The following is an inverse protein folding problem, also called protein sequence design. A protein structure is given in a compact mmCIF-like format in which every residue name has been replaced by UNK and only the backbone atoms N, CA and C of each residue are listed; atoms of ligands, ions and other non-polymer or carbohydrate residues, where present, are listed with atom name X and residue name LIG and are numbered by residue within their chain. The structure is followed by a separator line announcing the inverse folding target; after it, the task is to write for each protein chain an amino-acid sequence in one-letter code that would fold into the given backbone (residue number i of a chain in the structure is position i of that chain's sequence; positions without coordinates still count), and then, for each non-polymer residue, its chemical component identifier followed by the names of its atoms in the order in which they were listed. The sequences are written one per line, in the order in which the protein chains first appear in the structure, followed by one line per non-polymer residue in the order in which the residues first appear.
data_IF_214728955504
#
_entry.id   IF_214728955504
#
_cell.length_a   1.000
_cell.length_b   1.000
_cell.length_c   1.000
_cell.angle_alpha   90.00
_cell.angle_beta   90.00
_cell.angle_gamma   90.00
#
_symmetry.space_group_name_H-M   'P 1'
#
loop_
_entity.id
_entity.type
_entity.pdbx_description
1 polymer ?
#
# COMPACT_ATOMS: atom_id res chain seq x y z
N UNK A 1 27.47 31.52 23.33
CA UNK A 1 28.71 31.46 24.28
C UNK A 1 29.93 31.22 23.41
N UNK A 2 30.77 32.54 23.26
CA UNK A 2 32.13 31.95 22.27
C UNK A 2 33.57 31.21 23.14
N UNK A 3 33.66 30.17 23.19
CA UNK A 3 35.27 30.72 23.83
C UNK A 3 36.37 30.60 22.88
N UNK A 4 36.35 32.27 23.69
CA UNK A 4 37.57 32.51 22.98
C UNK A 4 38.87 31.75 23.77
N UNK A 5 39.67 31.59 23.04
CA UNK A 5 41.10 31.24 23.53
C UNK A 5 42.05 32.23 23.12
N UNK A 6 42.83 32.32 24.16
CA UNK A 6 44.02 34.02 23.72
C UNK A 6 45.39 32.54 23.07
N UNK A 7 46.05 33.32 22.51
CA UNK A 7 47.58 32.39 22.20
C UNK A 7 48.10 32.28 23.41
N UNK A 8 48.10 30.92 23.60
CA UNK A 8 48.96 30.36 24.44
C UNK A 8 47.88 29.87 26.03
N UNK A 9 46.88 29.32 25.59
CA UNK A 9 45.18 28.99 26.14
C UNK A 9 45.59 27.19 25.33
N UNK A 10 46.05 26.83 26.70
CA UNK A 10 45.88 24.85 26.37
C UNK A 10 45.26 24.03 27.05
N UNK A 11 44.20 23.56 26.10
CA UNK A 11 43.28 22.35 26.79
C UNK A 11 44.61 21.32 27.35
N UNK A 12 44.11 21.35 28.69
CA UNK A 12 45.00 20.26 29.63
C UNK A 12 44.28 19.11 29.68
N UNK A 13 44.38 17.51 29.49
CA UNK A 13 44.03 16.47 29.77
C UNK A 13 42.71 16.72 30.89
N UNK A 14 42.71 17.59 31.81
CA UNK A 14 42.01 17.14 32.93
C UNK A 14 40.79 18.16 32.35
N UNK A 15 40.80 18.71 31.13
CA UNK A 15 40.15 19.46 30.73
C UNK A 15 39.04 18.48 29.59
N UNK A 16 40.18 17.51 29.31
CA UNK A 16 39.33 16.13 28.21
C UNK A 16 38.95 15.57 29.04
N UNK A 17 38.70 14.98 30.38
CA UNK A 17 38.54 14.31 31.36
C UNK A 17 37.55 13.79 30.91
N UNK A 18 36.92 12.44 30.78
CA UNK A 18 35.48 12.11 30.67
C UNK A 18 34.79 12.70 28.97
N UNK A 19 35.35 13.39 28.27
CA UNK A 19 34.93 13.59 26.99
C UNK A 19 35.36 12.13 25.84
N UNK A 20 34.52 11.62 25.51
CA UNK A 20 34.78 11.09 24.67
C UNK A 20 33.79 10.85 23.25
N UNK A 21 34.17 10.43 22.40
CA UNK A 21 33.44 10.26 21.23
C UNK A 21 33.70 9.43 20.63
N UNK A 22 32.47 8.75 20.08
CA UNK A 22 32.23 7.22 19.67
C UNK A 22 31.66 7.19 18.29
N UNK A 23 32.56 6.60 17.19
CA UNK A 23 32.19 6.02 15.91
C UNK A 23 30.98 4.87 16.25
N UNK A 24 29.67 5.11 15.70
CA UNK A 24 28.92 3.84 15.85
C UNK A 24 28.81 3.69 14.55
N UNK A 25 29.18 1.93 14.22
CA UNK A 25 29.40 0.88 12.95
C UNK A 25 28.10 0.71 12.25
N UNK A 26 27.26 1.09 13.12
CA UNK A 26 25.66 1.13 13.06
C UNK A 26 24.63 2.46 12.89
N UNK A 27 23.30 2.23 12.58
CA UNK A 27 22.42 3.04 13.16
C UNK A 27 22.31 3.39 13.98
N UNK A 28 21.97 4.68 14.84
CA UNK A 28 21.97 4.77 16.58
C UNK A 28 20.50 5.49 16.21
N UNK A 29 19.50 5.03 17.38
CA UNK A 29 18.00 5.55 17.10
C UNK A 29 17.77 6.58 18.82
N UNK A 30 16.67 7.86 18.49
CA UNK A 30 16.85 8.45 19.88
C UNK A 30 16.30 7.42 20.89
N UNK A 31 16.72 7.79 22.02
CA UNK A 31 16.15 6.62 23.18
C UNK A 31 17.15 5.22 23.39
N UNK A 32 18.06 4.97 22.13
CA UNK A 32 18.49 3.69 22.43
C UNK A 32 19.74 3.60 23.68
N UNK A 33 19.81 2.58 24.57
CA UNK A 33 20.72 2.29 25.54
C UNK A 33 21.70 2.25 25.10
N UNK A 34 22.74 2.87 25.92
CA UNK A 34 23.91 2.89 26.21
C UNK A 34 24.80 2.76 27.51
N UNK A 35 26.07 2.59 27.41
CA UNK A 35 26.44 2.10 28.28
C UNK A 35 28.01 3.34 28.78
N UNK A 36 27.83 4.47 27.79
CA UNK A 36 28.86 5.59 27.77
C UNK A 36 28.29 6.70 29.12
N UNK A 37 29.24 7.24 29.26
CA UNK A 37 28.86 7.82 30.70
C UNK A 37 28.17 9.48 30.05
N UNK A 38 27.32 9.95 30.53
CA UNK A 38 26.49 11.28 30.31
C UNK A 38 27.55 12.24 30.01
N UNK A 39 27.22 12.94 28.70
CA UNK A 39 28.12 13.46 28.32
C UNK A 39 28.61 13.23 26.90
N UNK A 40 28.89 12.10 26.58
CA UNK A 40 29.70 11.26 25.53
C UNK A 40 28.96 11.53 24.23
N UNK A 41 29.89 12.00 23.33
CA UNK A 41 28.92 12.07 22.11
C UNK A 41 29.46 11.06 20.86
N UNK A 42 28.23 10.33 20.34
CA UNK A 42 28.55 9.54 19.32
C UNK A 42 27.87 9.85 17.77
N UNK A 43 28.85 9.55 17.08
CA UNK A 43 28.38 9.69 15.54
C UNK A 43 28.01 8.77 15.20
N UNK A 44 26.85 8.28 14.03
CA UNK A 44 26.21 7.24 13.84
C UNK A 44 26.92 7.02 12.07
N UNK A 45 26.79 5.83 11.70
CA UNK A 45 26.91 6.01 10.16
C UNK A 45 26.39 6.19 9.15
N UNK A 46 25.32 6.74 9.70
CA UNK A 46 24.29 8.36 8.75
C UNK A 46 24.51 9.43 8.92
N UNK A 47 26.25 9.84 9.99
CA UNK A 47 26.46 11.13 10.16
C UNK A 47 25.53 11.90 11.39
N UNK A 48 24.84 11.56 11.79
CA UNK A 48 23.51 11.72 12.65
C UNK A 48 24.12 11.57 14.44
N UNK A 49 24.75 12.87 15.07
CA UNK A 49 24.93 12.91 16.10
C UNK A 49 24.19 13.01 17.45
N UNK A 50 24.77 12.16 18.26
CA UNK A 50 24.14 11.53 19.52
C UNK A 50 24.79 11.97 21.00
N UNK A 51 23.99 12.37 21.76
CA UNK A 51 24.36 12.67 23.25
C UNK A 51 24.13 11.20 24.21
N UNK A 52 25.24 10.89 25.16
CA UNK A 52 24.55 9.94 26.38
C UNK A 52 24.50 10.82 27.21
N UNK A 53 22.65 10.56 27.88
CA UNK A 53 22.13 11.05 28.77
C UNK A 53 21.83 9.70 29.82
N UNK A 54 22.11 9.98 31.09
CA UNK A 54 21.05 9.10 32.16
C UNK A 54 21.36 7.48 31.04
N UNK A 55 21.87 7.07 30.65
CA UNK A 55 22.12 5.61 29.81
C UNK A 55 21.36 5.84 28.86
N UNK A 56 21.06 6.69 27.62
CA UNK A 56 20.75 6.68 26.66
C UNK A 56 21.09 7.64 25.42
N UNK A 57 20.74 7.65 24.56
CA UNK A 57 21.25 8.15 22.77
C UNK A 57 20.43 9.37 23.07
N UNK A 58 20.44 10.78 22.99
CA UNK A 58 19.76 11.64 22.89
C UNK A 58 20.21 12.29 21.35
N UNK A 59 19.55 12.52 20.54
CA UNK A 59 19.82 13.32 19.55
C UNK A 59 20.19 14.35 19.41
N UNK A 60 21.40 14.74 19.04
CA UNK A 60 22.05 16.33 19.35
C UNK A 60 21.99 17.01 17.61
N UNK A 61 22.21 16.68 16.35
CA UNK A 61 22.09 16.96 15.09
C UNK A 61 21.90 16.05 14.60
N UNK A 62 21.41 16.24 13.31
CA UNK A 62 21.04 15.22 12.71
C UNK A 62 21.79 15.69 10.89
N UNK A 63 22.81 14.59 10.23
CA UNK A 63 22.62 15.68 9.41
C UNK A 63 22.38 14.88 7.93
N UNK A 64 21.12 13.88 7.63
CA UNK A 64 20.33 13.91 7.04
C UNK A 64 19.36 14.83 6.42
N UNK A 65 19.99 15.53 5.53
CA UNK A 65 19.38 16.34 4.78
C UNK A 65 17.34 16.02 5.31
N UNK A 66 16.66 17.07 5.27
CA UNK A 66 15.15 16.82 4.70
C UNK A 66 14.66 15.96 4.24
N UNK A 67 14.40 14.85 4.18
CA UNK A 67 13.58 13.82 3.62
C UNK A 67 12.69 14.49 2.07
N UNK A 68 13.35 13.99 1.19
CA UNK A 68 13.16 15.26 -0.12
C UNK A 68 11.08 14.81 -0.13
N UNK A 69 10.72 16.05 -0.51
CA UNK A 69 8.91 15.88 -0.56
C UNK A 69 8.78 14.81 -1.42
N UNK A 70 7.91 13.77 -0.63
CA UNK A 70 6.87 12.87 -1.86
C UNK A 70 6.69 12.87 -3.35
N UNK A 71 7.51 12.28 -3.94
CA UNK A 71 6.91 12.63 -5.74
C UNK A 71 5.24 13.31 -5.57
N UNK A 72 4.93 13.45 -6.59
CA UNK A 72 3.69 14.09 -6.76
C UNK A 72 2.74 12.48 -7.13
N UNK A 73 1.40 12.39 -6.79
CA UNK A 73 0.99 11.01 -7.65
C UNK A 73 0.79 10.88 -8.82
N UNK A 74 1.10 9.89 -9.66
CA UNK A 74 0.89 9.51 -11.18
C UNK A 74 -0.23 9.77 -11.79
N UNK A 75 -0.15 10.85 -12.87
CA UNK A 75 -1.74 10.77 -13.92
C UNK A 75 -2.28 9.44 -14.07
N UNK A 76 -3.86 9.66 -13.91
CA UNK A 76 -5.17 8.68 -13.96
C UNK A 76 -4.89 7.75 -15.28
N UNK A 77 -4.85 6.56 -15.28
CA UNK A 77 -4.20 5.57 -16.65
C UNK A 77 -5.45 6.12 -17.29
N UNK A 78 -5.46 6.01 -18.60
CA UNK A 78 -6.76 5.71 -19.60
C UNK A 78 -7.57 5.27 -19.42
N UNK A 79 -9.41 5.44 -19.44
CA UNK A 79 -10.34 5.15 -19.62
C UNK A 79 -10.23 3.21 -19.98
N UNK A 80 -10.79 2.71 -19.87
CA UNK A 80 -10.51 1.39 -20.38
C UNK A 80 -11.51 1.13 -21.89
N UNK A 81 -11.34 0.21 -23.08
CA UNK A 81 -12.07 0.43 -23.82
C UNK A 81 -13.57 -0.16 -23.61
N UNK A 82 -14.47 0.71 -24.64
CA UNK A 82 -15.76 0.18 -24.56
C UNK A 82 -16.28 -0.85 -24.61
N UNK A 83 -16.64 -1.94 -24.37
CA UNK A 83 -16.87 -3.35 -24.44
C UNK A 83 -17.63 -3.45 -25.57
N UNK A 84 -17.34 -4.70 -26.17
CA UNK A 84 -17.94 -5.15 -27.61
C UNK A 84 -19.79 -4.62 -27.32
N UNK A 85 -20.48 -4.81 -28.19
CA UNK A 85 -21.64 -4.48 -28.47
C UNK A 85 -22.91 -6.01 -27.65
N UNK A 86 -23.92 -5.90 -27.75
CA UNK A 86 -24.37 -7.03 -27.47
C UNK A 86 -24.69 -8.07 -28.38
N UNK A 87 -25.36 -8.80 -28.05
CA UNK A 87 -25.74 -10.60 -29.42
C UNK A 87 -27.02 -9.67 -29.99
N UNK A 88 -27.36 -9.91 -31.01
CA UNK A 88 -28.78 -9.25 -31.55
C UNK A 88 -30.07 -10.27 -30.88
N UNK A 89 -31.33 -10.43 -30.93
CA UNK A 89 -32.44 -11.13 -30.10
C UNK A 89 -32.62 -12.09 -31.30
N UNK A 90 -32.87 -13.23 -30.35
CA UNK A 90 -33.62 -14.15 -31.12
C UNK A 90 -34.91 -14.13 -32.01
N UNK A 91 -35.27 -14.63 -33.21
CA UNK A 91 -36.81 -14.53 -33.51
C UNK A 91 -37.11 -15.99 -33.27
N UNK A 92 -38.81 -16.26 -33.53
CA UNK A 92 -39.26 -17.15 -33.67
C UNK A 92 -39.33 -17.83 -34.79
N UNK A 93 -38.53 -18.51 -35.05
CA UNK A 93 -39.11 -19.27 -36.95
C UNK A 93 -40.33 -19.93 -37.16
N UNK A 94 -40.84 -21.24 -36.29
CA UNK A 94 -42.16 -21.61 -36.40
C UNK A 94 -42.71 -22.34 -34.95
N UNK A 95 -43.50 -22.49 -35.22
CA UNK A 95 -44.73 -23.23 -33.37
C UNK A 95 -45.35 -23.99 -34.32
N UNK A 96 -45.30 -25.20 -33.19
CA UNK A 96 -46.05 -26.75 -33.42
C UNK A 96 -46.99 -26.66 -31.53
N UNK A 97 -48.48 -27.00 -31.94
CA UNK A 97 -49.24 -27.34 -30.78
C UNK A 97 -49.16 -28.72 -30.30
N UNK A 98 -49.16 -28.67 -29.55
CA UNK A 98 -48.63 -30.34 -28.61
C UNK A 98 -49.96 -30.73 -27.76
N UNK A 99 -50.29 -32.09 -28.41
CA UNK A 99 -51.50 -32.81 -27.80
C UNK A 99 -51.25 -33.88 -27.28
N UNK A 100 -51.83 -34.30 -26.63
CA UNK A 100 -52.02 -35.94 -25.88
C UNK A 100 -52.17 -36.92 -26.80
N UNK A 101 -52.55 -37.85 -26.38
CA UNK A 101 -53.22 -39.22 -27.05
C UNK A 101 -54.23 -38.61 -26.93
N UNK A 102 -55.07 -38.40 -26.40
CA UNK A 102 -56.72 -38.21 -26.43
C UNK A 102 -56.82 -36.82 -27.33
N UNK A 103 -55.63 -35.96 -28.32
CA UNK A 103 -56.31 -34.81 -28.65
C UNK A 103 -56.42 -33.75 -27.56
N UNK A 104 -56.29 -33.65 -26.37
CA UNK A 104 -56.24 -32.34 -25.71
C UNK A 104 -54.95 -31.80 -25.92
N UNK A 105 -54.88 -30.32 -26.05
CA UNK A 105 -53.77 -29.14 -26.11
C UNK A 105 -53.09 -29.46 -25.05
N UNK A 106 -51.89 -29.59 -24.64
CA UNK A 106 -51.23 -29.93 -23.62
C UNK A 106 -49.98 -28.79 -23.27
N UNK A 107 -49.72 -28.06 -25.06
CA UNK A 107 -48.95 -27.36 -24.68
C UNK A 107 -48.48 -26.46 -25.82
N UNK A 108 -46.77 -25.88 -26.11
CA UNK A 108 -46.94 -25.53 -27.58
C UNK A 108 -45.50 -25.68 -27.93
N UNK A 109 -44.68 -25.46 -28.64
CA UNK A 109 -43.22 -25.75 -28.76
C UNK A 109 -43.24 -24.84 -29.96
N UNK A 110 -41.80 -23.81 -29.90
CA UNK A 110 -41.53 -22.60 -30.16
C UNK A 110 -40.66 -22.90 -31.17
N UNK A 111 -40.14 -23.04 -32.36
CA UNK A 111 -38.48 -22.95 -32.78
C UNK A 111 -37.61 -21.43 -32.97
N UNK A 112 -36.62 -21.41 -32.21
CA UNK A 112 -36.07 -19.80 -32.72
C UNK A 112 -35.42 -20.07 -33.78
N UNK A 113 -34.99 -19.13 -33.98
CA UNK A 113 -34.02 -18.26 -35.22
C UNK A 113 -33.17 -19.23 -35.44
N UNK A 114 -32.04 -19.76 -34.42
CA UNK A 114 -30.97 -20.47 -33.87
C UNK A 114 -31.10 -22.00 -34.08
N UNK A 115 -32.44 -22.36 -34.25
CA UNK A 115 -32.79 -24.00 -34.05
C UNK A 115 -32.95 -24.41 -32.94
N UNK A 116 -32.99 -23.64 -31.46
CA UNK A 116 -33.14 -23.83 -30.08
C UNK A 116 -34.76 -23.93 -30.12
N UNK A 117 -35.60 -24.62 -28.94
CA UNK A 117 -36.44 -24.77 -28.91
C UNK A 117 -37.20 -23.89 -27.38
N UNK A 118 -38.11 -23.95 -27.36
CA UNK A 118 -38.80 -23.34 -26.18
C UNK A 118 -40.41 -23.82 -26.11
N UNK A 119 -40.41 -24.62 -25.38
CA UNK A 119 -41.78 -25.43 -24.85
C UNK A 119 -42.40 -24.29 -23.77
N UNK A 120 -43.49 -24.36 -24.33
CA UNK A 120 -44.65 -23.43 -23.49
C UNK A 120 -45.65 -24.59 -23.03
N UNK A 121 -45.92 -25.13 -21.75
CA UNK A 121 -46.47 -25.93 -21.06
C UNK A 121 -48.28 -25.43 -20.79
N UNK A 122 -48.90 -25.96 -20.85
CA UNK A 122 -50.44 -25.45 -20.21
C UNK A 122 -50.62 -26.83 -19.40
N UNK A 123 -50.73 -26.17 -17.83
CA UNK A 123 -50.80 -27.01 -16.87
C UNK A 123 -52.62 -26.92 -16.47
N UNK A 124 -53.15 -28.07 -17.08
CA UNK A 124 -54.61 -28.27 -16.73
C UNK A 124 -55.00 -27.77 -15.32
N UNK A 125 -55.70 -26.45 -15.57
CA UNK A 125 -56.41 -25.85 -14.30
C UNK A 125 -57.03 -26.95 -13.52
N UNK A 126 -56.95 -27.93 -12.29
CA UNK A 126 -57.83 -28.78 -11.79
C UNK A 126 -58.92 -27.94 -11.29
N UNK A 127 -60.44 -27.75 -11.90
CA UNK A 127 -61.63 -26.93 -10.98
C UNK A 127 -61.81 -27.60 -9.84
#
# INVERSE_FOLDING_TARGET
MAIAWKDGDTITADKLNGSQVTFSSTDVETGATTTQPDGALTLDVNGDLYQADAGKQDLLVSLKGLKGDKGDTGVAGPAGAVGPAGKDGLGVKSGTINEDKNGAVTGATLTMSDNSTVDLTLNKATS
#
